data_IF_305104330165
#
_entry.id   IF_305104330165
#
_cell.length_a   1.000
_cell.length_b   1.000
_cell.length_c   1.000
_cell.angle_alpha   90.00
_cell.angle_beta   90.00
_cell.angle_gamma   90.00
#
_symmetry.space_group_name_H-M   'P 1'
#
loop_
_entity.id
_entity.type
_entity.pdbx_description
1 polymer ?
#
# COMPACT_ATOMS: atom_id res chain seq x y z
N UNK A 1 -3.84 13.17 9.24
CA UNK A 1 -2.56 12.23 8.91
C UNK A 1 -1.23 13.18 8.45
N UNK A 2 -0.47 13.98 8.64
CA UNK A 2 0.72 14.52 7.76
C UNK A 2 1.37 13.98 6.88
N UNK A 3 1.69 14.28 5.94
CA UNK A 3 2.35 13.81 4.58
C UNK A 3 3.15 12.90 4.87
N UNK A 4 3.50 12.06 4.39
CA UNK A 4 4.45 11.11 4.83
C UNK A 4 5.97 11.34 4.38
N UNK A 5 6.22 12.31 3.72
CA UNK A 5 7.22 13.33 3.26
C UNK A 5 7.61 14.05 4.28
N UNK A 6 6.75 14.91 4.83
CA UNK A 6 7.36 16.14 6.12
C UNK A 6 7.62 15.63 6.89
N UNK A 7 7.11 13.91 7.48
CA UNK A 7 7.67 13.66 8.34
C UNK A 7 8.59 12.92 8.40
N UNK A 8 8.78 11.95 7.27
CA UNK A 8 10.56 12.12 6.00
C UNK A 8 11.78 13.01 6.40
N UNK A 9 11.26 14.09 5.71
CA UNK A 9 12.38 15.45 5.63
C UNK A 9 12.40 16.08 7.19
N UNK A 10 11.36 16.01 7.71
CA UNK A 10 11.69 17.11 9.38
C UNK A 10 11.84 16.32 10.43
N UNK A 11 11.34 15.05 10.74
CA UNK A 11 10.96 14.29 11.78
C UNK A 11 12.83 14.39 12.03
N UNK A 12 12.94 15.12 13.48
CA UNK A 12 14.60 14.58 13.97
C UNK A 12 14.62 13.30 14.60
N UNK A 13 14.11 12.06 14.68
CA UNK A 13 14.21 10.81 15.27
C UNK A 13 15.43 10.29 14.58
N UNK A 14 16.12 8.99 15.35
CA UNK A 14 16.96 8.64 14.85
C UNK A 14 16.39 7.43 13.30
N UNK A 15 15.85 7.11 13.39
CA UNK A 15 15.17 6.04 12.68
C UNK A 15 14.49 6.95 11.12
N UNK A 16 14.22 8.10 11.33
CA UNK A 16 13.91 9.08 10.18
C UNK A 16 15.32 9.22 9.47
N UNK A 17 16.31 9.48 10.02
CA UNK A 17 17.97 10.11 9.88
C UNK A 17 18.02 8.71 9.35
N UNK A 18 18.02 7.66 9.49
CA UNK A 18 18.47 6.01 9.00
C UNK A 18 18.27 6.48 7.28
N UNK A 19 16.09 6.06 7.97
CA UNK A 19 15.93 6.51 6.43
C UNK A 19 16.10 7.08 4.91
N UNK A 20 16.61 8.64 5.32
CA UNK A 20 16.98 9.20 4.77
C UNK A 20 18.46 8.76 4.15
N UNK A 21 19.18 8.44 4.96
CA UNK A 21 20.69 7.95 4.72
C UNK A 21 20.49 6.61 3.83
N UNK A 22 19.57 6.05 3.67
CA UNK A 22 18.80 4.46 2.61
C UNK A 22 18.56 5.09 1.81
N UNK A 23 17.50 6.16 1.74
CA UNK A 23 16.95 6.67 0.43
C UNK A 23 18.04 6.98 -0.23
N UNK A 24 18.92 8.01 0.00
CA UNK A 24 19.95 8.77 -0.72
C UNK A 24 21.13 7.83 -0.96
N UNK A 25 21.11 6.76 -0.52
CA UNK A 25 21.95 6.30 -0.89
C UNK A 25 21.66 5.04 -2.15
N UNK A 26 20.46 4.93 -1.79
CA UNK A 26 19.68 3.89 -2.92
C UNK A 26 19.54 5.00 -4.27
N UNK A 27 19.27 6.23 -4.01
CA UNK A 27 19.27 7.47 -5.12
C UNK A 27 20.48 7.80 -5.75
N UNK A 28 21.35 7.75 -5.07
CA UNK A 28 22.76 8.06 -5.64
C UNK A 28 23.07 7.21 -6.51
N UNK A 29 22.61 5.41 -6.42
CA UNK A 29 22.61 4.69 -7.81
C UNK A 29 21.54 4.16 -8.77
N UNK A 30 20.79 5.20 -8.53
CA UNK A 30 19.24 5.00 -9.77
C UNK A 30 19.47 5.48 -10.94
N UNK A 31 19.63 5.46 -12.04
CA UNK A 31 19.55 5.50 -13.40
C UNK A 31 18.80 6.82 -13.70
N UNK A 32 18.54 7.67 -12.42
CA UNK A 32 17.07 9.08 -13.33
C UNK A 32 17.83 10.09 -13.80
N UNK A 33 17.82 10.25 -15.37
CA UNK A 33 18.51 10.93 -16.02
C UNK A 33 17.15 12.64 -15.86
N UNK A 34 16.28 12.48 -15.67
CA UNK A 34 15.23 13.74 -15.84
C UNK A 34 15.01 14.29 -14.61
N UNK A 35 15.33 13.88 -13.59
CA UNK A 35 14.94 14.26 -11.85
C UNK A 35 13.72 13.97 -12.00
N UNK A 36 12.97 13.58 -12.58
CA UNK A 36 11.39 12.73 -12.30
C UNK A 36 11.05 12.33 -10.59
N UNK A 37 12.17 11.31 -10.75
CA UNK A 37 12.39 10.32 -9.35
C UNK A 37 12.54 11.04 -7.71
N UNK A 38 13.31 11.91 -8.17
CA UNK A 38 13.62 13.21 -6.89
C UNK A 38 12.31 14.39 -6.62
N UNK A 39 11.41 14.21 -7.53
CA UNK A 39 10.54 15.03 -7.64
C UNK A 39 9.05 14.10 -7.00
N UNK A 40 9.05 12.86 -6.99
CA UNK A 40 8.14 12.41 -6.53
C UNK A 40 8.51 12.32 -5.28
N UNK A 41 10.06 11.82 -5.47
CA UNK A 41 10.13 11.71 -3.65
C UNK A 41 9.96 12.74 -2.63
N UNK A 42 9.59 14.08 -3.19
CA UNK A 42 9.35 15.14 -2.37
C UNK A 42 7.63 15.53 -2.98
N UNK A 43 7.50 14.49 -3.27
CA UNK A 43 5.85 14.75 -3.15
C UNK A 43 4.73 14.95 -2.28
N UNK A 44 4.14 15.47 -1.42
CA UNK A 44 3.13 15.77 -1.03
C UNK A 44 2.14 14.74 -0.60
N UNK A 45 1.74 14.33 -1.99
CA UNK A 45 1.10 13.14 -2.27
C UNK A 45 1.84 11.80 -1.66
N UNK A 46 1.18 11.33 -0.68
CA UNK A 46 1.68 10.04 -0.40
C UNK A 46 2.14 8.87 -0.77
N UNK A 47 1.00 8.52 -2.14
CA UNK A 47 1.02 7.48 -3.54
C UNK A 47 2.38 7.65 -4.04
N UNK A 48 2.09 9.20 -4.65
CA UNK A 48 3.42 9.21 -5.79
C UNK A 48 5.20 9.06 -4.24
N UNK A 49 5.16 9.77 -3.39
CA UNK A 49 6.31 9.19 -2.70
C UNK A 49 6.42 7.66 -2.32
N UNK A 50 5.32 7.13 -2.07
CA UNK A 50 5.39 5.48 -1.90
C UNK A 50 5.82 4.36 -2.87
N UNK A 51 5.28 5.10 -4.30
CA UNK A 51 5.43 4.93 -5.72
C UNK A 51 7.29 4.74 -6.24
N UNK A 52 7.73 6.11 -5.77
CA UNK A 52 9.04 6.45 -5.56
C UNK A 52 9.80 5.45 -4.62
N UNK A 53 9.51 5.22 -3.92
CA UNK A 53 10.54 4.34 -3.15
C UNK A 53 9.97 3.29 -3.08
N UNK A 54 9.36 2.60 -3.97
CA UNK A 54 9.33 0.79 -4.31
C UNK A 54 9.73 0.95 -5.72
N UNK A 55 10.12 2.07 -6.32
CA UNK A 55 10.96 2.19 -7.85
C UNK A 55 12.30 2.07 -6.88
N UNK A 56 12.64 2.76 -6.19
CA UNK A 56 14.17 2.56 -5.16
C UNK A 56 14.50 1.08 -5.00
N UNK A 57 13.50 0.75 -3.93
CA UNK A 57 13.84 -0.32 -3.53
C UNK A 57 13.82 -1.66 -4.36
N UNK A 58 12.98 -1.76 -5.24
CA UNK A 58 13.38 -2.47 -6.43
C UNK A 58 14.42 -2.34 -7.66
N UNK A 59 14.34 -1.05 -7.71
CA UNK A 59 16.00 -1.73 -8.32
C UNK A 59 17.22 -1.36 -7.48
N UNK A 60 17.55 -1.34 -6.73
CA UNK A 60 18.26 -0.91 -5.69
C UNK A 60 18.59 -3.10 -5.49
N UNK A 61 17.53 -3.87 -5.18
CA UNK A 61 17.56 -5.14 -5.21
C UNK A 61 17.87 -5.80 -6.71
N UNK A 62 17.45 -5.69 -7.81
CA UNK A 62 17.83 -5.52 -9.11
C UNK A 62 19.15 -5.48 -9.71
N UNK A 63 19.79 -4.71 -8.96
CA UNK A 63 21.07 -3.82 -9.32
C UNK A 63 22.01 -4.91 -8.86
N UNK A 64 21.63 -5.72 -7.91
CA UNK A 64 22.79 -6.58 -7.34
C UNK A 64 23.38 -7.46 -8.73
N UNK A 65 22.05 -8.22 -9.20
CA UNK A 65 22.60 -9.10 -10.35
C UNK A 65 22.70 -8.52 -11.67
N UNK A 66 21.79 -7.59 -12.15
CA UNK A 66 21.70 -7.57 -13.30
C UNK A 66 22.29 -5.75 -13.79
N UNK A 67 22.56 -5.59 -15.15
CA UNK A 67 22.16 -4.41 -15.08
C UNK A 67 21.39 -3.59 -15.49
N UNK A 68 20.61 -2.84 -14.72
CA UNK A 68 19.43 -2.19 -14.69
C UNK A 68 19.09 -1.10 -15.47
N UNK A 69 18.05 -0.67 -16.67
CA UNK A 69 17.97 0.40 -16.96
C UNK A 69 16.85 0.73 -16.63
N UNK A 70 15.98 1.76 -16.46
CA UNK A 70 14.48 2.71 -15.66
C UNK A 70 14.07 3.22 -17.18
N UNK A 71 13.04 2.68 -17.70
CA UNK A 71 12.44 3.69 -18.70
C UNK A 71 12.88 3.78 -19.82
N UNK A 72 14.05 2.67 -20.35
CA UNK A 72 14.38 2.81 -21.44
C UNK A 72 13.47 2.34 -22.33
N UNK A 73 13.74 3.25 -23.30
CA UNK A 73 12.80 3.09 -24.40
C UNK A 73 12.01 4.39 -25.03
N UNK A 74 11.39 4.20 -25.83
CA UNK A 74 10.41 5.44 -26.69
C UNK A 74 8.68 4.82 -26.24
N UNK A 75 7.82 5.39 -25.93
CA UNK A 75 6.23 5.06 -26.16
C UNK A 75 6.01 4.39 -24.97
N UNK A 76 5.04 3.56 -24.49
CA UNK A 76 4.94 2.91 -23.13
C UNK A 76 6.08 2.07 -23.22
N UNK A 77 6.50 1.86 -21.89
CA UNK A 77 7.34 1.21 -21.74
C UNK A 77 7.47 0.63 -19.80
N UNK A 78 7.90 -0.55 -19.66
CA UNK A 78 8.05 -1.05 -18.26
C UNK A 78 9.07 0.20 -17.44
N UNK A 79 8.83 -0.29 -16.43
CA UNK A 79 9.64 0.42 -15.59
C UNK A 79 11.32 0.16 -15.17
N UNK A 80 11.76 -1.31 -15.63
CA UNK A 80 12.77 -1.64 -15.36
C UNK A 80 13.38 -2.83 -16.73
N UNK A 81 14.47 -2.38 -17.27
CA UNK A 81 14.79 -3.38 -18.13
C UNK A 81 15.33 -4.19 -17.63
N UNK A 82 15.77 -5.41 -17.52
CA UNK A 82 17.16 -6.30 -17.26
C UNK A 82 18.44 -6.97 -18.21
N UNK A 83 19.32 -6.64 -17.82
CA UNK A 83 20.45 -7.06 -18.92
C UNK A 83 21.67 -8.01 -17.74
N UNK A 84 21.63 -8.56 -18.56
CA UNK A 84 22.99 -9.64 -18.45
C UNK A 84 24.22 -9.09 -17.95
N UNK A 85 25.21 -9.34 -17.18
CA UNK A 85 26.59 -9.02 -17.10
C UNK A 85 27.00 -9.17 -19.05
N UNK A 86 26.69 -9.58 -19.70
CA UNK A 86 27.36 -10.03 -21.14
C UNK A 86 26.86 -9.19 -22.08
N UNK A 87 25.51 -7.77 -21.07
CA UNK A 87 24.77 -7.19 -22.02
C UNK A 87 23.40 -7.92 -22.88
N UNK A 88 23.37 -9.11 -22.41
CA UNK A 88 21.99 -10.07 -23.07
C UNK A 88 20.60 -9.31 -22.33
N UNK A 89 19.74 -9.03 -23.01
CA UNK A 89 18.17 -9.07 -22.30
C UNK A 89 17.69 -10.13 -21.61
N UNK A 90 17.64 -10.01 -20.22
CA UNK A 90 16.73 -11.19 -19.42
C UNK A 90 15.27 -10.72 -19.08
N UNK A 91 14.85 -9.62 -19.27
CA UNK A 91 13.19 -9.07 -18.98
C UNK A 91 13.24 -8.23 -18.38
N UNK A 92 11.81 -7.96 -18.19
CA UNK A 92 11.03 -6.74 -17.44
C UNK A 92 10.88 -6.66 -16.65
N UNK A 93 10.49 -5.67 -15.68
CA UNK A 93 9.66 -5.44 -14.30
C UNK A 93 9.07 -4.30 -14.15
N UNK A 94 7.94 -3.96 -13.51
CA UNK A 94 6.87 -3.31 -13.78
C UNK A 94 6.43 -3.20 -12.68
N UNK A 95 6.62 -1.92 -11.67
CA UNK A 95 6.47 -1.69 -10.15
C UNK A 95 5.19 -0.84 -10.25
N UNK A 96 4.67 -1.14 -9.36
CA UNK A 96 3.09 -0.72 -8.77
C UNK A 96 2.77 -0.63 -7.03
N UNK A 97 2.01 0.75 -7.07
CA UNK A 97 2.11 0.61 -5.23
C UNK A 97 0.69 0.67 -4.83
N UNK A 98 -0.04 -0.27 -4.34
CA UNK A 98 -1.28 -0.19 -3.88
C UNK A 98 -1.71 0.69 -2.26
N UNK A 99 -2.02 1.60 -2.54
CA UNK A 99 -2.31 2.69 -1.17
C UNK A 99 -3.96 2.50 -0.93
N UNK A 100 -4.22 2.81 0.21
CA UNK A 100 -5.68 2.69 1.02
C UNK A 100 -6.27 4.09 0.23
N UNK A 101 -5.59 5.17 -0.39
CA UNK A 101 -6.33 6.62 -0.58
C UNK A 101 -6.39 6.28 -2.10
N UNK A 102 -6.04 5.70 -3.01
CA UNK A 102 -6.00 5.72 -4.77
C UNK A 102 -7.71 5.54 -4.95
N UNK A 103 -8.56 4.63 -4.53
CA UNK A 103 -9.67 4.67 -4.67
C UNK A 103 -10.67 5.20 -3.98
N UNK A 104 -10.54 6.40 -2.94
CA UNK A 104 -11.37 7.26 -2.13
C UNK A 104 -12.29 7.81 -3.23
N UNK A 105 -13.61 7.85 -2.96
CA UNK A 105 -14.62 8.69 -3.06
C UNK A 105 -13.59 10.26 -2.92
N UNK A 106 -14.51 11.14 -3.30
CA UNK A 106 -14.75 12.67 -3.43
C UNK A 106 -15.20 12.71 -1.63
N UNK A 107 -15.70 12.09 -1.09
CA UNK A 107 -16.24 12.08 0.27
C UNK A 107 -15.13 11.57 1.40
N UNK A 108 -14.40 10.21 1.11
CA UNK A 108 -13.72 9.94 1.52
C UNK A 108 -12.47 11.08 1.53
N UNK A 109 -12.06 11.66 0.79
CA UNK A 109 -11.07 12.76 0.79
C UNK A 109 -10.84 13.86 1.41
N UNK A 110 -12.89 13.72 1.21
CA UNK A 110 -12.57 15.26 2.31
C UNK A 110 -12.65 15.00 3.25
N UNK A 111 -12.81 13.84 3.78
CA UNK A 111 -12.75 13.21 5.64
C UNK A 111 -11.18 13.50 6.08
N UNK A 112 -10.67 12.49 4.82
CA UNK A 112 -9.09 12.71 5.44
C UNK A 112 -8.62 13.99 5.48
N UNK A 113 -8.73 14.64 4.18
CA UNK A 113 -8.49 16.42 4.73
C UNK A 113 -8.78 16.67 5.54
N UNK A 114 -10.00 16.42 6.48
CA UNK A 114 -10.54 16.95 7.46
C UNK A 114 -9.95 16.79 8.93
N UNK A 115 -9.44 15.70 8.87
CA UNK A 115 -8.49 14.77 10.12
C UNK A 115 -7.01 15.50 9.47
N UNK A 116 -6.56 15.33 8.15
CA UNK A 116 -5.22 15.61 8.61
C UNK A 116 -5.02 17.15 8.65
N UNK A 117 -5.71 18.15 8.68
CA UNK A 117 -6.27 19.89 9.01
C UNK A 117 -6.53 19.87 10.64
N UNK A 118 -7.22 19.13 11.44
CA UNK A 118 -7.36 19.20 12.51
C UNK A 118 -6.27 18.47 13.46
N UNK A 119 -5.22 17.29 12.90
CA UNK A 119 -4.42 17.15 13.60
C UNK A 119 -3.04 17.96 13.33
N UNK A 120 -2.95 18.64 12.65
CA UNK A 120 -2.19 20.19 12.14
C UNK A 120 -2.11 20.82 13.30
N UNK A 121 -3.26 21.04 13.59
CA UNK A 121 -3.75 22.46 13.82
C UNK A 121 -3.80 22.20 16.00
N UNK A 122 -4.84 21.07 16.37
CA UNK A 122 -4.78 20.05 17.35
C UNK A 122 -3.64 19.99 18.41
N UNK A 123 -3.56 20.88 19.86
CA UNK A 123 -2.59 20.28 20.55
C UNK A 123 -3.41 19.39 21.37
N UNK A 124 -3.73 18.14 21.60
CA UNK A 124 -4.42 17.91 22.77
C UNK A 124 -4.12 16.59 23.93
N UNK A 125 -3.83 16.72 24.79
CA UNK A 125 -3.24 16.51 25.97
C UNK A 125 -3.86 15.40 27.18
N UNK A 126 -5.23 14.87 26.71
CA UNK A 126 -5.79 14.05 27.43
C UNK A 126 -7.15 13.55 26.56
N UNK A 127 -7.35 13.74 25.73
CA UNK A 127 -8.49 13.43 24.92
C UNK A 127 -7.55 12.91 23.30
N UNK A 128 -8.00 12.49 22.78
CA UNK A 128 -8.53 12.01 21.58
C UNK A 128 -9.58 12.11 20.74
N UNK A 129 -9.46 12.40 19.98
CA UNK A 129 -11.11 12.68 19.22
C UNK A 129 -11.28 11.61 17.76
N UNK A 130 -12.55 11.25 17.72
CA UNK A 130 -13.30 10.88 16.61
C UNK A 130 -14.24 11.80 16.05
N UNK A 131 -14.09 12.13 14.61
CA UNK A 131 -15.03 12.89 13.97
C UNK A 131 -15.25 12.16 12.58
N UNK A 132 -16.90 12.58 12.31
CA UNK A 132 -17.71 11.72 11.18
C UNK A 132 -18.25 12.84 10.70
N UNK A 133 -18.55 13.54 8.98
CA UNK A 133 -19.31 14.00 9.03
C UNK A 133 -20.50 13.82 8.25
N UNK A 134 -21.33 14.25 9.11
CA UNK A 134 -23.18 14.20 8.64
C UNK A 134 -23.57 14.74 7.22
N UNK A 135 -23.14 16.49 6.81
CA UNK A 135 -23.06 17.21 6.27
C UNK A 135 -21.67 17.78 5.80
N UNK A 136 -21.81 17.62 4.28
CA UNK A 136 -20.64 18.58 3.74
C UNK A 136 -21.37 19.31 2.42
N UNK A 137 -21.48 21.00 2.96
CA UNK A 137 -21.70 21.88 1.48
C UNK A 137 -20.63 22.22 0.88
N UNK A 138 -19.62 22.48 2.08
CA UNK A 138 -17.97 23.27 1.51
C UNK A 138 -17.28 23.20 2.73
N UNK A 139 -15.75 23.31 2.34
CA UNK A 139 -14.77 23.26 3.51
C UNK A 139 -15.10 24.19 4.62
N UNK A 140 -15.32 23.56 5.74
CA UNK A 140 -15.23 24.20 7.40
C UNK A 140 -14.06 25.53 7.46
N UNK A 141 -14.50 26.50 8.09
CA UNK A 141 -13.23 27.27 8.51
C UNK A 141 -12.58 26.70 9.95
N UNK A 142 -11.16 26.10 9.55
CA UNK A 142 -10.58 25.48 10.10
C UNK A 142 -10.89 26.29 12.00
N UNK A 143 -10.31 27.59 12.19
CA UNK A 143 -10.29 28.44 13.41
C UNK A 143 -11.64 28.09 14.70
N UNK A 144 -12.82 27.93 13.83
CA UNK A 144 -13.54 28.08 14.52
C UNK A 144 -14.04 26.37 14.79
N UNK A 145 -13.82 25.36 14.32
CA UNK A 145 -13.90 24.21 14.53
C UNK A 145 -13.10 23.95 15.63
N UNK A 146 -11.80 24.20 15.37
CA UNK A 146 -10.46 24.07 16.20
C UNK A 146 -10.71 24.59 18.25
N UNK A 147 -11.22 25.68 17.65
CA UNK A 147 -12.27 26.74 19.06
C UNK A 147 -13.09 25.79 19.77
N UNK A 148 -13.76 25.49 18.88
CA UNK A 148 -15.00 24.82 19.44
C UNK A 148 -14.74 23.08 19.86
N UNK A 149 -14.01 22.71 19.38
CA UNK A 149 -12.71 21.52 20.27
C UNK A 149 -12.78 21.78 21.18
N UNK A 150 -11.98 23.02 21.56
CA UNK A 150 -10.44 23.22 22.55
C UNK A 150 -11.63 23.44 23.88
N UNK A 151 -12.56 24.25 23.24
CA UNK A 151 -13.45 24.56 24.20
C UNK A 151 -14.27 23.28 25.26
N UNK A 152 -14.70 22.37 24.05
CA UNK A 152 -15.94 21.18 24.84
C UNK A 152 -14.79 20.54 25.28
N UNK A 153 -13.72 20.38 24.95
CA UNK A 153 -12.81 19.57 25.95
C UNK A 153 -12.21 20.14 27.12
N UNK A 154 -12.11 21.35 27.28
CA UNK A 154 -12.10 21.98 28.51
C UNK A 154 -13.52 21.94 29.07
N UNK A 155 -14.74 21.94 29.05
CA UNK A 155 -15.98 21.25 29.87
C UNK A 155 -15.95 20.07 30.15
N UNK A 156 -15.17 19.37 29.40
CA UNK A 156 -15.14 17.67 29.85
C UNK A 156 -14.19 17.43 31.13
N UNK A 157 -13.17 18.56 30.84
CA UNK A 157 -12.14 18.37 32.33
C UNK A 157 -12.78 18.71 33.43
N UNK A 158 -13.54 19.62 33.22
CA UNK A 158 -14.51 20.10 34.33
C UNK A 158 -15.69 19.46 34.64
N UNK A 159 -16.36 18.48 33.57
CA UNK A 159 -17.21 18.06 34.17
C UNK A 159 -17.42 16.82 33.15
N UNK A 160 -16.90 16.19 33.65
CA UNK A 160 -16.88 14.41 32.37
C UNK A 160 -18.89 14.11 32.20
N UNK A 161 -19.51 14.56 33.00
CA UNK A 161 -21.25 14.32 32.35
C UNK A 161 -21.48 15.22 31.25
N UNK A 162 -20.60 16.52 31.19
CA UNK A 162 -21.24 17.68 30.40
C UNK A 162 -21.73 17.71 28.83
N UNK A 163 -21.38 15.97 28.36
CA UNK A 163 -22.12 15.54 27.02
C UNK A 163 -23.05 14.04 26.88
N UNK A 164 -23.68 14.07 26.21
CA UNK A 164 -24.42 12.85 26.01
C UNK A 164 -23.64 11.77 25.49
N UNK A 165 -23.85 10.69 26.11
CA UNK A 165 -22.89 9.50 25.90
C UNK A 165 -23.87 8.53 25.45
N UNK A 166 -22.80 8.25 24.06
CA UNK A 166 -23.58 6.72 22.95
C UNK A 166 -22.28 5.89 23.13
N UNK A 167 -22.72 4.72 23.16
CA UNK A 167 -21.53 3.57 22.98
C UNK A 167 -20.71 3.53 23.73
N UNK A 168 -20.77 4.41 25.42
CA UNK A 168 -19.58 4.59 26.09
C UNK A 168 -18.82 5.84 25.94
N UNK A 169 -19.06 6.45 24.99
CA UNK A 169 -17.81 7.55 24.73
C UNK A 169 -18.78 9.11 24.43
N UNK A 170 -18.32 9.77 25.39
CA UNK A 170 -19.30 11.28 24.89
C UNK A 170 -18.77 11.88 24.15
N UNK A 171 -20.30 12.55 23.06
CA UNK A 171 -19.59 13.16 21.63
C UNK A 171 -20.69 14.08 21.61
N UNK A 172 -20.60 15.01 20.98
CA UNK A 172 -21.43 16.21 20.60
C UNK A 172 -21.15 16.90 19.27
N UNK A 173 -22.23 17.47 18.42
CA UNK A 173 -22.49 17.69 16.97
C UNK A 173 -21.93 19.45 17.03
N UNK A 174 -20.88 19.45 16.27
CA UNK A 174 -20.30 20.34 15.69
C UNK A 174 -21.51 20.94 14.40
N UNK A 175 -22.21 22.38 14.15
CA UNK A 175 -22.89 22.38 13.34
C UNK A 175 -22.71 23.92 12.92
N UNK A 176 -22.07 24.16 11.86
CA UNK A 176 -22.64 25.41 10.87
C UNK A 176 -22.89 25.41 9.31
N UNK A 177 -23.41 26.53 9.10
CA UNK A 177 -23.52 26.69 7.33
C UNK A 177 -22.54 26.11 6.82
N UNK A 178 -21.16 25.46 6.89
CA UNK A 178 -20.83 25.02 5.78
C UNK A 178 -20.56 23.05 5.98
N UNK A 179 -20.81 22.70 7.41
CA UNK A 179 -20.68 21.03 7.86
C UNK A 179 -21.19 21.15 8.93
N UNK A 180 -22.14 19.60 9.24
CA UNK A 180 -21.94 19.17 11.00
C UNK A 180 -21.28 18.23 11.19
N UNK A 181 -20.77 18.16 11.82
CA UNK A 181 -19.80 17.03 12.25
C UNK A 181 -19.86 16.30 13.43
N UNK A 182 -19.94 15.49 13.68
CA UNK A 182 -20.36 14.60 15.07
C UNK A 182 -19.13 14.48 15.64
N UNK A 183 -18.45 14.76 16.53
CA UNK A 183 -17.41 14.82 17.48
C UNK A 183 -17.59 13.53 18.55
N UNK A 184 -16.79 12.95 19.11
CA UNK A 184 -16.58 12.02 20.24
C UNK A 184 -15.30 12.37 20.41
N UNK A 185 -15.38 12.31 22.30
CA UNK A 185 -13.89 12.55 22.98
C UNK A 185 -13.26 11.41 24.04
N UNK A 186 -12.17 10.69 23.34
CA UNK A 186 -12.13 9.70 24.08
C UNK A 186 -10.83 10.05 25.11
N UNK A 187 -11.35 9.79 26.27
CA UNK A 187 -10.06 9.92 27.21
C UNK A 187 -9.01 9.55 27.39
N UNK A 188 -7.83 9.70 27.38
CA UNK A 188 -6.54 9.28 27.09
C UNK A 188 -6.38 8.75 28.76
N UNK A 189 -5.73 7.57 28.64
CA UNK A 189 -5.09 6.88 30.06
C UNK A 189 -4.14 8.04 30.65
N UNK A 190 -4.55 7.81 31.93
CA UNK A 190 -3.22 9.14 32.58
C UNK A 190 -1.84 7.96 32.62
N UNK A 191 -1.27 9.14 32.29
CA UNK A 191 0.32 9.35 32.34
C UNK A 191 0.38 8.52 30.67
N UNK A 192 -0.42 9.11 29.92
CA UNK A 192 0.01 9.27 28.49
C UNK A 192 0.19 10.02 28.07
N UNK A 193 1.79 9.77 26.83
CA UNK A 193 2.19 11.03 26.30
C UNK A 193 2.01 10.81 24.97
N UNK A 194 1.19 11.72 24.57
CA UNK A 194 0.97 12.23 23.20
C UNK A 194 2.88 12.48 22.42
N UNK A 195 3.13 11.91 21.62
CA UNK A 195 4.46 11.91 20.85
C UNK A 195 4.16 13.13 19.59
N UNK A 196 4.70 13.88 19.25
CA UNK A 196 4.38 14.83 17.82
C UNK A 196 3.88 14.34 17.15
N UNK A 197 4.07 12.83 16.81
CA UNK A 197 3.75 12.14 15.66
C UNK A 197 2.64 11.49 15.92
N UNK A 198 2.12 11.63 16.67
CA UNK A 198 0.62 10.58 17.27
C UNK A 198 -0.65 11.21 16.58
N UNK A 199 -1.14 10.65 15.88
CA UNK A 199 -2.25 11.01 15.61
C UNK A 199 -3.42 11.16 16.54
N UNK A 200 -3.85 12.05 16.86
CA UNK A 200 -4.95 12.23 17.97
C UNK A 200 -6.28 12.60 17.58
N UNK A 201 -6.37 12.92 16.16
CA UNK A 201 -7.66 12.54 15.36
C UNK A 201 -8.20 11.18 14.56
N UNK A 202 -9.05 10.55 14.89
CA UNK A 202 -9.27 9.74 14.34
C UNK A 202 -10.59 9.59 13.12
N UNK A 203 -10.29 9.10 11.94
CA UNK A 203 -11.87 8.98 11.74
C UNK A 203 -12.98 8.01 12.37
N UNK A 204 -14.30 8.65 12.56
CA UNK A 204 -14.86 7.65 13.51
C UNK A 204 -16.06 7.32 12.76
N UNK A 205 -15.70 7.71 11.26
CA UNK A 205 -16.49 6.61 10.61
C UNK A 205 -16.34 4.91 10.15
N UNK A 206 -16.09 4.05 10.88
CA UNK A 206 -16.14 2.74 9.73
C UNK A 206 -16.83 2.65 8.82
N UNK A 207 -15.94 3.34 7.76
CA UNK A 207 -16.02 3.01 6.78
C UNK A 207 -16.85 1.52 5.92
N UNK A 208 -18.02 1.33 6.05
CA UNK A 208 -19.09 0.02 6.22
C UNK A 208 -18.59 -0.40 4.70
N UNK A 209 -17.59 -0.52 3.95
CA UNK A 209 -17.32 -0.64 2.52
C UNK A 209 -16.77 -1.76 3.09
N UNK A 210 -16.93 -3.30 2.54
CA UNK A 210 -16.43 -4.25 2.38
C UNK A 210 -15.09 -4.18 1.36
N UNK A 211 -13.93 -3.28 2.01
CA UNK A 211 -12.45 -3.39 1.30
C UNK A 211 -12.28 -5.17 0.69
N UNK A 212 -12.74 -5.18 -0.52
CA UNK A 212 -11.86 -6.44 -1.01
C UNK A 212 -10.63 -6.09 -2.13
N UNK A 213 -9.83 -6.03 -1.02
CA UNK A 213 -8.40 -5.61 -1.36
C UNK A 213 -7.88 -6.27 -2.56
N UNK A 214 -7.88 -7.53 -2.49
CA UNK A 214 -7.88 -8.60 -3.47
C UNK A 214 -8.78 -8.26 -4.59
N UNK A 215 -9.80 -8.01 -5.06
CA UNK A 215 -10.25 -6.98 -6.41
C UNK A 215 -9.35 -6.04 -6.60
N UNK A 216 -9.13 -5.23 -5.87
CA UNK A 216 -8.10 -4.14 -6.22
C UNK A 216 -6.99 -4.44 -6.77
N UNK A 217 -6.63 -4.84 -6.03
CA UNK A 217 -4.43 -5.15 -6.32
C UNK A 217 -5.05 -6.59 -7.93
N UNK A 218 -5.96 -7.32 -7.86
CA UNK A 218 -6.20 -7.90 -9.32
C UNK A 218 -6.02 -6.87 -10.31
N UNK A 219 -7.64 -6.09 -9.85
CA UNK A 219 -7.54 -4.75 -11.49
C UNK A 219 -6.16 -3.89 -11.84
N UNK A 220 -5.40 -3.60 -10.77
CA UNK A 220 -4.23 -2.49 -10.39
C UNK A 220 -3.09 -3.69 -11.30
N UNK A 221 -2.98 -5.23 -11.10
CA UNK A 221 -2.27 -6.15 -11.62
C UNK A 221 -2.69 -5.82 -13.12
N UNK A 222 -3.91 -6.29 -13.74
CA UNK A 222 -4.71 -6.40 -14.93
C UNK A 222 -4.40 -5.20 -15.90
N UNK A 223 -4.50 -3.97 -15.63
CA UNK A 223 -3.68 -2.76 -16.00
C UNK A 223 -2.60 -3.13 -16.41
N UNK A 224 -1.55 -2.87 -15.25
CA UNK A 224 0.08 -3.11 -15.49
C UNK A 224 0.38 -4.27 -16.43
N UNK A 225 -0.28 -5.51 -16.60
CA UNK A 225 -0.22 -6.37 -17.61
C UNK A 225 -0.77 -6.05 -18.80
N UNK A 226 -1.38 -5.42 -19.33
CA UNK A 226 -2.20 -5.40 -20.98
C UNK A 226 -1.26 -4.05 -21.08
N UNK A 227 -0.93 -3.17 -20.51
CA UNK A 227 0.19 -2.17 -20.95
C UNK A 227 0.73 -1.86 -21.79
N UNK A 228 1.90 -3.35 -21.80
CA UNK A 228 3.10 -3.47 -22.34
C UNK A 228 2.73 -4.93 -23.49
N UNK A 229 3.71 -4.76 -24.85
CA UNK A 229 3.91 -5.62 -25.86
C UNK A 229 5.12 -6.85 -25.77
N UNK A 230 5.10 -7.14 -24.30
CA UNK A 230 6.21 -7.74 -23.93
C UNK A 230 6.25 -9.84 -24.26
N UNK A 231 5.93 -9.67 -25.84
CA UNK A 231 5.81 -11.41 -25.90
C UNK A 231 6.61 -12.31 -25.56
N UNK A 232 8.84 -11.91 -25.69
CA UNK A 232 8.62 -12.94 -25.97
C UNK A 232 10.54 -12.50 -25.34
N UNK A 233 9.64 -11.96 -23.79
CA UNK A 233 10.76 -12.26 -22.78
C UNK A 233 10.19 -12.28 -21.33
N UNK A 234 10.63 -12.89 -20.04
CA UNK A 234 10.12 -12.95 -19.20
C UNK A 234 9.69 -11.41 -18.77
N UNK A 235 8.23 -11.25 -17.57
CA UNK A 235 8.19 -10.47 -17.26
C UNK A 235 7.43 -9.90 -16.30
N UNK A 236 8.04 -9.80 -15.06
CA UNK A 236 7.03 -9.23 -13.48
C UNK A 236 6.86 -8.41 -13.47
N UNK A 237 5.64 -8.13 -12.49
CA UNK A 237 5.30 -7.13 -11.84
C UNK A 237 5.71 -7.24 -10.17
N UNK A 238 5.91 -6.28 -9.22
CA UNK A 238 6.45 -5.83 -8.28
C UNK A 238 5.20 -4.94 -7.96
N UNK A 239 4.57 -5.84 -6.72
CA UNK A 239 3.29 -4.91 -5.87
C UNK A 239 4.05 -4.52 -4.66
N UNK A 240 4.40 -3.23 -3.85
CA UNK A 240 4.41 -2.45 -3.14
C UNK A 240 3.24 -2.01 -2.44
N UNK A 241 2.81 -3.20 -0.99
CA UNK A 241 1.22 -3.35 -0.65
C UNK A 241 1.53 -2.20 0.62
N UNK A 242 0.72 -1.11 0.66
CA UNK A 242 1.16 0.17 1.86
C UNK A 242 -0.50 0.17 2.08
N UNK A 243 -1.32 -0.65 1.69
CA UNK A 243 -2.46 -0.70 2.04
C UNK A 243 -2.33 -1.97 3.29
N UNK A 244 -2.85 -0.97 4.70
CA UNK A 244 -3.14 -2.07 5.82
C UNK A 244 -3.83 -3.43 6.12
N UNK A 245 -5.08 -2.90 4.94
CA UNK A 245 -6.17 -3.79 4.91
C UNK A 245 -5.79 -5.14 4.04
N UNK A 246 -5.03 -4.67 3.18
CA UNK A 246 -4.61 -6.10 2.26
C UNK A 246 -3.51 -6.56 2.85
N UNK A 247 -3.57 -8.10 3.16
CA UNK A 247 -2.47 -8.88 3.74
C UNK A 247 -2.19 -9.84 2.41
N UNK A 248 -1.34 -10.95 3.08
CA UNK A 248 -0.93 -11.95 1.97
C UNK A 248 -2.03 -12.90 1.23
N UNK A 249 -2.96 -13.06 2.00
CA UNK A 249 -4.10 -13.53 1.52
C UNK A 249 -4.56 -13.38 0.48
N UNK A 250 -5.08 -12.08 0.89
CA UNK A 250 -5.82 -10.57 -0.24
C UNK A 250 -4.98 -10.75 -1.58
N UNK A 251 -3.38 -10.83 -1.22
CA UNK A 251 -2.69 -10.96 -2.56
C UNK A 251 -2.57 -12.24 -3.17
N UNK A 252 -2.53 -13.78 -2.56
CA UNK A 252 -2.88 -15.14 -3.06
C UNK A 252 -4.34 -14.34 -3.90
N UNK A 253 -5.29 -14.62 -2.87
CA UNK A 253 -6.57 -14.35 -3.90
C UNK A 253 -6.72 -14.01 -5.23
N UNK A 254 -6.18 -12.53 -4.96
CA UNK A 254 -5.72 -11.74 -5.98
C UNK A 254 -5.34 -12.12 -7.35
N UNK A 255 -4.43 -12.95 -7.25
CA UNK A 255 -4.01 -14.02 -8.18
C UNK A 255 -4.14 -15.26 -8.43
N UNK A 256 -4.88 -16.08 -7.52
CA UNK A 256 -4.86 -17.63 -7.81
C UNK A 256 -6.82 -17.14 -7.84
N UNK A 257 -7.27 -16.70 -7.52
CA UNK A 257 -8.76 -16.58 -7.44
C UNK A 257 -9.33 -16.97 -6.00
N UNK A 258 -10.61 -16.50 -5.97
CA UNK A 258 -11.33 -16.50 -4.46
C UNK A 258 -11.27 -18.06 -4.30
N UNK A 259 -11.23 -18.05 -2.95
CA UNK A 259 -11.79 -19.65 -2.24
C UNK A 259 -12.84 -19.71 -1.88
N UNK A 260 -13.39 -20.90 -2.48
CA UNK A 260 -15.35 -21.25 -2.48
C UNK A 260 -15.24 -22.75 -1.74
N UNK A 261 -16.56 -23.05 -1.27
CA UNK A 261 -16.71 -24.58 -0.73
C UNK A 261 -17.80 -24.79 -1.91
N UNK A 262 -17.63 -25.99 -2.49
CA UNK A 262 -18.34 -27.23 -3.36
C UNK A 262 -19.41 -27.46 -2.39
N UNK A 263 -20.58 -26.95 -2.77
CA UNK A 263 -21.89 -27.19 -1.67
C UNK A 263 -21.87 -29.43 -1.58
N UNK A 264 -21.54 -29.46 -2.87
CA UNK A 264 -21.98 -30.88 -2.84
C UNK A 264 -20.85 -31.85 -2.44
N UNK A 265 -20.06 -31.27 -2.70
CA UNK A 265 -18.65 -32.32 -1.76
C UNK A 265 -17.97 -32.03 -0.59
N UNK A 266 -18.62 -30.34 -0.18
CA UNK A 266 -17.76 -29.79 0.60
C UNK A 266 -16.23 -29.12 0.60
N UNK A 267 -15.57 -29.40 -0.57
CA UNK A 267 -14.34 -29.80 -1.34
C UNK A 267 -14.09 -27.78 -1.36
N UNK A 268 -12.90 -27.53 -0.33
CA UNK A 268 -12.97 -26.68 -0.94
C UNK A 268 -11.54 -26.65 -1.83
N UNK A 269 -12.32 -25.34 -2.97
CA UNK A 269 -11.89 -24.96 -4.09
C UNK A 269 -11.65 -23.46 -4.28
N UNK A 270 -10.82 -23.66 -5.88
CA UNK A 270 -10.49 -21.60 -5.96
C UNK A 270 -11.36 -21.88 -7.29
N UNK A 271 -12.06 -20.23 -7.56
CA UNK A 271 -12.48 -20.16 -8.53
C UNK A 271 -11.35 -19.83 -9.64
N UNK A 272 -11.61 -19.63 -10.89
CA UNK A 272 -10.68 -19.00 -12.17
C UNK A 272 -10.77 -17.63 -12.61
N UNK A 273 -11.45 -17.34 -11.22
CA UNK A 273 -11.06 -15.66 -10.96
C UNK A 273 -10.26 -14.82 -10.86
N UNK A 274 -8.98 -15.41 -9.77
CA UNK A 274 -7.68 -14.99 -10.16
C UNK A 274 -7.08 -14.47 -11.25
N UNK A 275 -5.97 -13.44 -11.43
CA UNK A 275 -5.11 -13.21 -11.84
C UNK A 275 -4.38 -14.09 -13.22
N UNK A 276 -4.13 -15.15 -12.61
CA UNK A 276 -3.16 -16.11 -13.16
C UNK A 276 -4.52 -17.31 -14.08
N UNK A 277 -5.66 -17.66 -13.40
CA UNK A 277 -6.66 -18.27 -14.21
C UNK A 277 -6.64 -19.52 -13.99
N UNK A 278 -5.60 -20.14 -12.72
CA UNK A 278 -5.38 -21.28 -12.25
C UNK A 278 -6.65 -22.10 -11.82
N UNK A 279 -8.20 -21.10 -11.78
CA UNK A 279 -8.88 -22.08 -11.30
C UNK A 279 -9.98 -23.31 -12.24
N UNK A 280 -10.60 -24.05 -11.80
CA UNK A 280 -11.43 -25.02 -12.52
C UNK A 280 -11.84 -24.81 -13.89
N UNK A 281 -12.33 -22.78 -14.42
CA UNK A 281 -13.11 -22.42 -15.77
C UNK A 281 -11.64 -22.18 -16.31
N UNK A 282 -10.96 -22.92 -16.49
CA UNK A 282 -9.95 -22.40 -17.34
C UNK A 282 -9.84 -21.98 -18.50
N UNK A 283 -10.29 -20.78 -18.48
CA UNK A 283 -10.52 -20.09 -19.74
C UNK A 283 -8.74 -19.98 -20.22
N UNK A 284 -7.94 -20.45 -20.96
CA UNK A 284 -6.54 -20.89 -21.03
C UNK A 284 -6.13 -19.71 -21.51
N UNK A 285 -5.20 -18.94 -20.80
CA UNK A 285 -4.07 -17.80 -21.56
C UNK A 285 -4.45 -16.64 -21.01
N UNK A 286 -4.84 -16.35 -19.59
CA UNK A 286 -5.27 -14.93 -19.47
C UNK A 286 -3.54 -14.53 -18.91
N UNK A 287 -2.96 -13.34 -19.30
CA UNK A 287 -1.93 -13.08 -18.30
C UNK A 287 -0.61 -13.55 -19.01
N UNK A 288 -0.43 -14.46 -19.58
CA UNK A 288 0.30 -15.59 -20.10
C UNK A 288 1.95 -15.09 -20.01
N UNK A 289 2.09 -13.75 -20.46
CA UNK A 289 2.91 -12.91 -20.71
C UNK A 289 3.81 -12.60 -19.28
N UNK A 290 2.85 -12.48 -18.31
CA UNK A 290 3.05 -12.55 -16.79
C UNK A 290 3.60 -13.50 -16.35
N UNK A 291 5.26 -13.76 -15.90
CA UNK A 291 6.00 -14.48 -15.60
C UNK A 291 6.10 -15.19 -14.28
N UNK A 292 5.77 -13.76 -12.88
CA UNK A 292 5.47 -13.60 -11.64
C UNK A 292 5.09 -12.49 -11.28
N UNK A 293 4.70 -12.63 -9.89
CA UNK A 293 4.02 -11.38 -9.48
C UNK A 293 5.06 -11.24 -8.23
N UNK A 294 5.74 -10.08 -7.89
CA UNK A 294 6.23 -10.39 -6.11
C UNK A 294 5.32 -8.86 -5.52
N UNK A 295 5.26 -9.52 -4.01
CA UNK A 295 4.10 -8.76 -3.71
C UNK A 295 5.86 -7.55 -2.13
N UNK A 296 5.91 -6.97 -1.71
CA UNK A 296 6.15 -6.17 -1.18
C UNK A 296 5.38 -5.46 0.16
N UNK A 297 5.52 -5.97 1.57
CA UNK A 297 4.71 -5.52 2.84
C UNK A 297 5.88 -5.13 3.50
N UNK A 298 4.92 -4.05 4.46
CA UNK A 298 5.91 -3.83 5.87
C UNK A 298 7.04 -2.80 5.60
N UNK A 299 7.23 -2.33 4.19
CA UNK A 299 8.56 -1.98 4.40
C UNK A 299 8.48 -0.15 4.02
N UNK A 300 9.29 0.30 4.84
CA UNK A 300 9.66 2.00 4.94
C UNK A 300 10.74 2.32 5.28
N UNK A 301 11.14 3.38 4.72
CA UNK A 301 13.11 3.73 5.03
C UNK A 301 13.06 4.18 6.36
N UNK A 302 13.70 3.19 7.15
CA UNK A 302 13.80 3.67 8.87
C UNK A 302 13.28 3.25 9.97
N UNK A 303 11.93 2.52 9.32
CA UNK A 303 11.04 1.54 9.67
C UNK A 303 11.74 0.78 10.70
N UNK A 304 10.85 0.34 11.54
CA UNK A 304 11.18 -0.91 11.98
C UNK A 304 11.04 -2.42 11.53
N UNK A 305 10.47 -2.64 10.46
CA UNK A 305 10.58 -3.79 9.93
C UNK A 305 11.49 -3.82 8.57
N UNK A 306 11.53 -4.97 8.29
CA UNK A 306 12.32 -4.97 6.58
C UNK A 306 11.49 -5.51 5.77
N UNK A 307 11.82 -5.38 4.46
CA UNK A 307 10.45 -5.57 3.74
C UNK A 307 10.65 -7.02 3.66
N UNK A 308 8.79 -7.60 3.49
CA UNK A 308 8.38 -8.75 3.64
C UNK A 308 8.13 -8.81 1.88
N UNK A 309 9.19 -9.91 1.20
CA UNK A 309 8.86 -10.11 -0.56
C UNK A 309 8.31 -11.16 -0.40
N UNK A 310 7.18 -11.49 -0.84
CA UNK A 310 6.62 -13.01 -1.37
C UNK A 310 6.66 -12.44 -3.12
N UNK A 311 7.44 -14.07 -3.54
CA UNK A 311 7.15 -14.30 -4.64
C UNK A 311 5.82 -15.52 -5.13
N UNK A 312 5.46 -15.14 -6.57
CA UNK A 312 3.91 -15.63 -7.37
C UNK A 312 4.85 -16.23 -8.41
N UNK A 313 5.08 -17.01 -8.66
CA UNK A 313 5.24 -17.54 -10.02
C UNK A 313 3.77 -18.00 -10.89
N UNK A 314 3.40 -17.14 -12.01
CA UNK A 314 3.00 -17.86 -13.15
C UNK A 314 2.69 -19.15 -13.55
N UNK A 315 2.41 -19.87 -13.18
CA UNK A 315 1.94 -21.57 -13.59
C UNK A 315 1.57 -21.26 -15.72
N UNK A 316 1.28 -20.47 -15.91
CA UNK A 316 0.66 -20.28 -17.12
C UNK A 316 1.51 -19.52 -17.76
N UNK A 317 3.03 -18.75 -17.43
CA UNK A 317 3.65 -17.94 -18.06
C UNK A 317 4.51 -18.95 -19.44
N UNK A 318 4.65 -18.00 -20.17
CA UNK A 318 5.06 -18.55 -21.49
C UNK A 318 6.20 -18.39 -21.12
N UNK A 319 7.16 -17.14 -20.29
CA UNK A 319 8.56 -17.98 -19.69
C UNK A 319 8.68 -17.16 -18.17
N UNK A 320 10.02 -18.21 -17.70
CA UNK A 320 10.00 -18.30 -16.49
C UNK A 320 10.40 -16.85 -15.90
N UNK A 321 10.18 -16.12 -14.72
CA UNK A 321 10.79 -14.97 -14.17
C UNK A 321 12.30 -16.22 -13.75
N UNK A 322 13.65 -15.45 -13.96
CA UNK A 322 15.08 -15.89 -12.97
C UNK A 322 14.42 -16.16 -11.67
N UNK A 323 14.81 -16.62 -11.03
CA UNK A 323 14.37 -17.45 -9.61
C UNK A 323 15.46 -16.48 -8.79
N UNK A 324 16.64 -16.34 -9.04
CA UNK A 324 17.64 -15.03 -8.48
C UNK A 324 17.48 -13.90 -8.75
N UNK A 325 16.44 -13.49 -9.22
CA UNK A 325 16.44 -11.85 -9.52
C UNK A 325 16.11 -11.07 -8.47
N UNK A 326 15.52 -11.59 -7.70
CA UNK A 326 15.04 -10.50 -6.10
C UNK A 326 15.40 -11.80 -5.29
N UNK A 327 15.56 -11.25 -4.23
CA UNK A 327 14.95 -11.88 -2.77
C UNK A 327 14.03 -12.10 -2.56
N UNK A 328 13.43 -12.87 -2.12
CA UNK A 328 11.98 -13.32 -1.40
C UNK A 328 12.55 -14.18 0.14
N UNK A 329 11.13 -14.26 1.00
CA UNK A 329 11.27 -14.89 2.08
C UNK A 329 10.00 -15.60 2.04
N UNK A 330 9.02 -15.49 1.23
CA UNK A 330 7.90 -16.37 0.73
C UNK A 330 7.44 -16.59 -1.38
N UNK A 331 7.50 -18.00 -1.46
CA UNK A 331 7.22 -18.43 -2.62
C UNK A 331 5.83 -19.04 -2.81
N UNK A 332 5.03 -19.00 -3.67
CA UNK A 332 4.03 -20.18 -4.17
C UNK A 332 4.23 -20.19 -5.77
N UNK A 333 4.16 -21.45 -6.59
CA UNK A 333 4.71 -21.71 -7.66
C UNK A 333 4.24 -23.18 -7.88
N UNK A 334 4.37 -23.81 -9.28
CA UNK A 334 4.44 -24.66 -9.64
C UNK A 334 4.78 -26.11 -8.79
N UNK A 335 3.75 -27.28 -8.54
CA UNK A 335 4.43 -28.07 -7.80
C UNK A 335 4.58 -29.40 -8.48
N UNK A 336 3.69 -29.52 -9.46
CA UNK A 336 3.26 -30.43 -10.33
C UNK A 336 2.38 -29.76 -12.03
N UNK A 337 3.29 -30.02 -13.20
CA UNK A 337 2.79 -29.94 -14.11
C UNK A 337 2.50 -31.03 -15.38
N UNK A 338 1.20 -30.91 -16.02
CA UNK A 338 1.05 -32.15 -16.87
C UNK A 338 0.22 -31.43 -18.03
N UNK A 339 0.19 -32.54 -19.02
CA UNK A 339 -0.65 -31.57 -20.49
C UNK A 339 -2.23 -31.51 -20.01
N UNK A 340 -2.69 -32.00 -18.86
CA UNK A 340 -4.04 -31.76 -18.32
C UNK A 340 -4.56 -30.75 -17.07
N UNK A 341 -3.53 -30.95 -16.36
CA UNK A 341 -3.22 -30.42 -14.77
C UNK A 341 -1.82 -29.49 -14.36
N UNK A 342 -2.34 -28.26 -13.75
CA UNK A 342 -1.02 -27.69 -13.29
C UNK A 342 -1.63 -27.25 -11.78
N UNK A 343 -0.72 -28.38 -10.69
CA UNK A 343 -0.76 -27.76 -9.39
C UNK A 343 0.46 -27.11 -9.24
N UNK A 344 -0.51 -26.39 -8.33
CA UNK A 344 0.43 -25.06 -7.56
C UNK A 344 0.32 -24.78 -6.38
N UNK A 345 1.43 -24.56 -5.45
CA UNK A 345 1.36 -24.45 -3.78
C UNK A 345 2.20 -23.57 -3.54
N UNK A 346 2.11 -23.67 -2.39
CA UNK A 346 3.56 -22.71 -1.31
C UNK A 346 4.49 -23.74 -1.24
N UNK A 347 5.59 -23.20 -1.77
CA UNK A 347 6.92 -23.79 -1.62
C UNK A 347 8.10 -23.26 -0.30
N UNK A 348 8.55 -24.16 0.10
CA UNK A 348 9.80 -23.71 0.89
C UNK A 348 10.33 -22.55 0.61
N UNK A 349 9.96 -21.61 1.79
CA UNK A 349 10.26 -20.36 1.71
C UNK A 349 12.25 -20.18 1.56
N UNK A 350 12.19 -19.28 0.23
CA UNK A 350 13.89 -19.28 0.58
C UNK A 350 13.79 -18.13 1.12
N UNK A 351 15.50 -18.25 1.53
CA UNK A 351 16.27 -17.63 2.81
C UNK A 351 16.13 -16.37 1.87
N UNK A 352 15.64 -15.61 2.78
CA UNK A 352 15.44 -13.80 1.98
C UNK A 352 16.87 -13.29 3.05
N UNK A 353 17.67 -13.19 1.65
CA UNK A 353 19.01 -12.13 2.14
C UNK A 353 19.16 -10.76 2.05
N UNK A 354 18.19 -10.29 2.36
CA UNK A 354 17.70 -8.79 2.67
C UNK A 354 19.06 -8.26 3.30
N UNK A 355 19.84 -7.74 3.09
CA UNK A 355 21.32 -6.88 3.86
C UNK A 355 20.35 -6.26 4.99
N UNK A 356 20.90 -6.05 6.22
CA UNK A 356 21.18 -5.71 7.42
C UNK A 356 20.92 -3.91 7.12
#
# INVERSE_FOLDING_TARGET
MEPAVNWFLECTRPQAAQGRRIVNEMYSRFPSRDGRLHAELRAVDDTRLYSALDELLVHNLLSRRYQVSYEEGTGTRPDFRLYASDGSYVGAVEVLTLTLREDWTAEQRRHAVLVDDLNARLTLTTHSIMVEIRRWDRAPRMRPLVAWIDKTIAQLRDDPAALPVEHGVPGTMYRSAAVDIDVRFLALPAGYRICADDDIVVNGAAIGGVVDSAARLRARIEEKAVKYELRDRPFAIVAGIRDTMCDIRDVHEALTGTSAVQILSGAMIRKGDGFFGTGRDRTAGKHQRVSAVFSVHEWFPGGPYRPRITRFDNPLASYAFPADAMPFGGHWGVTEQTQQHIRADWLTPAQAMLPA
#
